data_IF_815875112653
#
_entry.id   IF_815875112653
#
_cell.length_a   1.000
_cell.length_b   1.000
_cell.length_c   1.000
_cell.angle_alpha   90.00
_cell.angle_beta   90.00
_cell.angle_gamma   90.00
#
_symmetry.space_group_name_H-M   'P 1'
#
loop_
_entity.id
_entity.type
_entity.pdbx_description
1 polymer ?
#
# COMPACT_ATOMS: atom_id res chain seq x y z
N UNK A 1 0.42 -32.73 -13.42
CA UNK A 1 0.94 -31.45 -12.12
C UNK A 1 -0.07 -32.17 -10.70
N UNK A 2 0.55 -32.42 -9.53
CA UNK A 2 0.10 -32.57 -8.54
C UNK A 2 -1.10 -31.82 -8.13
N UNK A 3 -2.36 -31.83 -7.86
CA UNK A 3 -3.54 -31.14 -8.09
C UNK A 3 -3.63 -30.54 -6.10
N UNK A 4 -3.32 -29.20 -5.65
CA UNK A 4 -3.69 -29.56 -4.75
C UNK A 4 -4.98 -28.59 -4.02
N UNK A 5 -5.99 -28.98 -3.32
CA UNK A 5 -7.28 -28.22 -3.02
C UNK A 5 -7.05 -26.74 -2.03
N UNK A 6 -7.55 -25.78 -1.92
CA UNK A 6 -7.46 -24.92 -0.72
C UNK A 6 -8.35 -25.88 0.64
N UNK A 7 -9.56 -26.79 0.28
CA UNK A 7 -9.62 -27.41 1.33
C UNK A 7 -8.61 -28.34 2.38
N UNK A 8 -7.87 -29.07 1.26
CA UNK A 8 -6.81 -29.65 1.67
C UNK A 8 -6.04 -29.08 2.48
N UNK A 9 -5.86 -27.99 2.20
CA UNK A 9 -4.29 -27.24 2.66
C UNK A 9 -5.02 -26.56 4.26
N UNK A 10 -6.39 -25.63 4.25
CA UNK A 10 -7.15 -25.42 5.33
C UNK A 10 -6.89 -26.11 6.62
N UNK A 11 -7.32 -27.61 5.89
CA UNK A 11 -6.95 -28.81 7.16
C UNK A 11 -5.99 -29.15 7.42
N UNK A 12 -5.29 -29.03 6.91
CA UNK A 12 -3.35 -29.46 7.24
C UNK A 12 -3.25 -27.92 8.29
N UNK A 13 -3.89 -26.79 8.14
CA UNK A 13 -3.47 -25.65 8.52
C UNK A 13 -4.07 -25.89 10.09
N UNK A 14 -5.38 -26.43 10.09
CA UNK A 14 -6.24 -26.35 11.40
C UNK A 14 -5.51 -27.57 12.15
N UNK A 15 -4.81 -28.78 11.63
CA UNK A 15 -4.28 -30.08 11.75
C UNK A 15 -2.55 -29.46 12.42
N UNK A 16 -2.29 -28.20 11.81
CA UNK A 16 -0.91 -28.29 12.38
C UNK A 16 0.16 -28.78 11.69
N UNK A 17 -0.08 -29.38 10.41
CA UNK A 17 0.76 -30.64 10.28
C UNK A 17 1.22 -29.48 8.31
N UNK A 18 0.96 -28.40 8.23
CA UNK A 18 1.12 -27.93 6.95
C UNK A 18 2.71 -27.36 6.94
N UNK A 19 3.17 -27.86 5.51
CA UNK A 19 4.25 -27.46 4.93
C UNK A 19 4.39 -25.75 4.29
N UNK A 20 5.02 -24.69 5.43
CA UNK A 20 4.66 -23.33 4.60
C UNK A 20 6.66 -23.58 4.63
N UNK A 21 7.16 -22.98 3.43
CA UNK A 21 8.22 -22.56 3.46
C UNK A 21 7.86 -20.74 2.77
N UNK A 22 9.38 -20.06 2.80
CA UNK A 22 9.33 -18.86 1.99
C UNK A 22 9.52 -19.31 0.36
N UNK A 23 9.37 -17.68 -0.26
CA UNK A 23 9.71 -18.13 -2.06
C UNK A 23 11.10 -18.45 -2.70
N UNK A 24 12.00 -18.02 -1.38
CA UNK A 24 13.37 -18.26 -1.45
C UNK A 24 13.85 -19.75 -1.22
N UNK A 25 13.10 -19.90 0.18
CA UNK A 25 13.34 -21.82 0.58
C UNK A 25 12.87 -22.62 -0.72
N UNK A 26 11.79 -22.51 -1.68
CA UNK A 26 11.05 -23.23 -2.48
C UNK A 26 12.07 -23.48 -3.34
N UNK A 27 12.75 -22.34 -4.14
CA UNK A 27 13.52 -22.64 -5.27
C UNK A 27 14.73 -23.57 -4.99
N UNK A 28 15.38 -23.41 -3.29
CA UNK A 28 16.58 -24.38 -2.97
C UNK A 28 16.00 -25.78 -3.09
N UNK A 29 14.43 -25.71 -2.74
CA UNK A 29 13.81 -27.34 -2.16
C UNK A 29 13.70 -27.57 -3.35
N UNK A 30 13.76 -27.16 -4.93
CA UNK A 30 12.71 -27.62 -6.40
C UNK A 30 14.52 -28.06 -6.93
N UNK A 31 15.88 -26.94 -6.09
CA UNK A 31 17.16 -27.82 -6.80
C UNK A 31 17.55 -28.61 -6.54
N UNK A 32 17.23 -29.26 -5.38
CA UNK A 32 17.52 -30.69 -4.78
C UNK A 32 16.78 -31.33 -4.90
N UNK A 33 15.44 -31.45 -5.10
CA UNK A 33 14.50 -32.48 -5.57
C UNK A 33 13.85 -32.27 -7.00
N UNK A 34 12.75 -32.25 -7.23
CA UNK A 34 12.05 -32.14 -8.25
C UNK A 34 10.73 -31.06 -8.32
N UNK A 35 10.09 -29.88 -9.57
CA UNK A 35 9.22 -28.97 -9.26
C UNK A 35 7.98 -30.36 -9.13
N UNK A 36 8.11 -31.25 -9.15
CA UNK A 36 6.57 -32.86 -8.88
C UNK A 36 6.73 -32.95 -7.62
N UNK A 37 8.06 -33.01 -6.87
CA UNK A 37 8.06 -33.53 -5.60
C UNK A 37 7.66 -32.64 -4.49
N UNK A 38 8.72 -31.35 -4.97
CA UNK A 38 8.73 -30.43 -3.94
C UNK A 38 6.85 -29.29 -3.96
N UNK A 39 5.79 -29.99 -4.93
CA UNK A 39 4.78 -29.52 -5.31
C UNK A 39 3.98 -30.39 -4.38
N UNK A 40 4.29 -31.71 -4.09
CA UNK A 40 3.58 -32.70 -3.38
C UNK A 40 4.15 -32.36 -1.56
N UNK A 41 5.56 -31.96 -1.35
CA UNK A 41 5.55 -31.67 0.32
C UNK A 41 5.27 -30.37 0.43
N UNK A 42 5.35 -29.42 -0.21
CA UNK A 42 4.75 -28.29 -0.23
C UNK A 42 3.57 -27.04 0.01
N UNK A 43 2.83 -27.02 0.58
CA UNK A 43 1.35 -26.94 1.03
C UNK A 43 1.08 -25.18 0.57
N UNK A 44 2.05 -24.20 1.45
CA UNK A 44 2.02 -22.61 1.42
C UNK A 44 3.66 -22.23 0.80
N UNK A 45 3.53 -21.46 -0.23
CA UNK A 45 4.53 -20.64 -0.43
C UNK A 45 4.37 -19.21 -0.06
N UNK A 46 4.94 -18.92 0.79
CA UNK A 46 4.67 -17.53 1.22
C UNK A 46 5.70 -16.66 0.95
N UNK A 47 5.35 -15.14 -0.08
CA UNK A 47 5.95 -13.99 -0.17
C UNK A 47 5.67 -13.06 0.49
N UNK A 48 6.57 -12.17 0.60
CA UNK A 48 6.51 -10.48 0.79
C UNK A 48 7.54 -9.73 0.56
N UNK A 49 7.33 -8.57 0.10
CA UNK A 49 8.08 -7.37 -0.11
C UNK A 49 7.83 -6.31 0.24
N UNK A 50 8.68 -5.62 0.69
CA UNK A 50 8.60 -4.11 0.94
C UNK A 50 9.34 -3.27 -0.46
N UNK A 51 9.11 -1.92 -0.57
CA UNK A 51 9.23 -1.55 -1.51
C UNK A 51 8.53 0.39 -1.60
N UNK A 52 9.53 1.10 -2.23
CA UNK A 52 8.56 2.13 -2.09
C UNK A 52 7.66 2.30 -3.18
N UNK A 53 6.33 2.60 -3.37
CA UNK A 53 4.96 2.62 -4.14
C UNK A 53 4.29 3.88 -4.01
N UNK A 54 4.40 4.76 -5.48
CA UNK A 54 3.60 5.32 -5.65
C UNK A 54 2.01 5.25 -5.95
N UNK A 55 1.29 5.68 -5.64
CA UNK A 55 0.10 5.82 -6.64
C UNK A 55 -0.73 4.79 -4.69
N UNK A 56 -0.71 5.52 -4.12
CA UNK A 56 -0.93 4.55 -2.33
C UNK A 56 -1.66 6.15 -1.55
N UNK A 57 -2.71 6.02 -0.95
CA UNK A 57 -3.24 6.64 -0.67
C UNK A 57 -4.46 6.16 0.44
N UNK A 58 -5.11 6.91 1.09
CA UNK A 58 -6.28 6.42 2.44
C UNK A 58 -7.38 7.42 2.00
N UNK A 59 -8.61 6.62 2.23
CA UNK A 59 -10.16 7.62 2.23
C UNK A 59 -10.46 7.21 3.93
N UNK A 60 -10.80 8.49 4.21
CA UNK A 60 -11.14 8.47 5.63
C UNK A 60 -12.39 9.08 5.89
N UNK A 61 -13.53 8.42 6.79
CA UNK A 61 -14.75 9.08 7.40
C UNK A 61 -13.98 9.65 8.46
N UNK A 62 -14.33 10.78 8.80
CA UNK A 62 -14.26 11.05 10.08
C UNK A 62 -15.45 10.95 10.96
N UNK A 63 -16.35 10.89 10.75
CA UNK A 63 -17.68 11.47 11.67
C UNK A 63 -17.98 12.46 11.72
N UNK A 64 -19.55 12.80 12.29
CA UNK A 64 -19.71 14.13 11.82
C UNK A 64 -18.97 14.67 14.04
N UNK A 65 -18.82 15.86 13.99
CA UNK A 65 -18.56 16.67 15.52
C UNK A 65 -20.18 17.33 15.43
N UNK A 66 -20.29 17.76 16.97
CA UNK A 66 -21.88 18.10 17.11
C UNK A 66 -21.38 19.85 17.74
N UNK A 67 -21.62 20.59 17.13
CA UNK A 67 -22.17 20.84 16.11
C UNK A 67 -22.36 20.01 14.94
N UNK A 68 -22.60 19.82 13.64
CA UNK A 68 -22.23 18.93 12.33
C UNK A 68 -20.80 19.65 11.37
N UNK A 69 -20.25 19.34 10.61
CA UNK A 69 -19.70 19.81 10.13
C UNK A 69 -19.50 19.63 8.79
N UNK A 70 -19.40 20.59 7.61
CA UNK A 70 -19.23 19.72 6.02
C UNK A 70 -17.91 20.23 5.84
N UNK A 71 -16.77 19.53 5.94
CA UNK A 71 -15.51 19.67 5.54
C UNK A 71 -14.98 20.09 4.39
N UNK A 72 -14.45 21.48 3.94
CA UNK A 72 -14.12 22.54 2.84
C UNK A 72 -12.53 21.73 2.51
N UNK A 73 -11.67 21.84 3.68
CA UNK A 73 -10.22 21.50 3.60
C UNK A 73 -10.16 20.61 5.10
N UNK A 74 -9.08 20.22 5.16
CA UNK A 74 -8.50 18.96 6.12
C UNK A 74 -7.44 19.22 5.85
N UNK A 75 -6.22 19.12 6.87
CA UNK A 75 -5.47 18.88 7.40
C UNK A 75 -5.15 17.87 8.26
N UNK A 76 -4.55 17.02 8.55
CA UNK A 76 -4.28 15.60 8.84
C UNK A 76 -2.32 15.94 9.54
N UNK A 77 -2.31 16.26 11.20
CA UNK A 77 -0.78 16.76 11.24
C UNK A 77 -0.03 17.83 10.08
N UNK A 78 -0.79 18.76 9.94
CA UNK A 78 -0.41 19.79 8.91
C UNK A 78 -0.19 18.78 7.23
N UNK A 79 -0.65 18.26 7.05
CA UNK A 79 -1.02 17.43 5.54
C UNK A 79 -1.76 17.63 5.20
N UNK A 80 -2.60 18.04 4.05
CA UNK A 80 -3.68 18.44 3.22
C UNK A 80 -4.41 17.04 3.17
N UNK A 81 -5.46 17.11 3.17
CA UNK A 81 -6.32 15.71 2.97
C UNK A 81 -7.16 16.04 1.72
N UNK A 82 -7.82 16.30 0.92
CA UNK A 82 -8.88 16.18 -0.18
C UNK A 82 -9.62 16.05 -0.06
N UNK A 83 -10.79 17.19 0.39
CA UNK A 83 -11.89 16.72 0.71
C UNK A 83 -12.68 16.83 -0.79
N UNK A 84 -14.26 17.12 -0.85
CA UNK A 84 -15.02 17.90 -2.16
C UNK A 84 -15.56 16.30 -2.39
N UNK A 85 -16.01 15.02 -1.51
CA UNK A 85 -15.98 13.77 -2.00
C UNK A 85 -17.77 13.94 -1.18
N UNK A 86 -18.15 14.03 0.03
CA UNK A 86 -18.90 14.04 0.85
C UNK A 86 -18.44 15.02 2.31
N UNK A 87 -19.37 15.25 3.52
CA UNK A 87 -19.36 15.98 4.55
C UNK A 87 -17.84 15.89 4.97
N UNK A 88 -18.03 15.07 5.35
CA UNK A 88 -16.70 14.27 6.50
C UNK A 88 -15.83 13.24 5.99
N UNK A 89 -15.86 13.35 4.35
CA UNK A 89 -15.08 12.22 3.91
C UNK A 89 -13.83 12.96 2.92
N UNK A 90 -12.70 12.83 3.52
CA UNK A 90 -11.15 12.97 2.61
C UNK A 90 -10.40 12.22 2.11
N UNK A 91 -9.62 12.27 1.28
CA UNK A 91 -8.73 11.71 1.06
C UNK A 91 -7.13 11.96 1.03
N UNK A 92 -6.34 11.40 1.92
CA UNK A 92 -4.89 11.78 1.81
C UNK A 92 -4.27 10.58 1.21
N UNK A 93 -3.58 11.51 0.37
CA UNK A 93 -2.49 10.59 -0.65
C UNK A 93 -0.58 10.38 -0.03
N UNK A 94 -0.15 9.15 -0.33
CA UNK A 94 0.83 9.06 0.59
C UNK A 94 2.19 9.67 0.19
N UNK A 95 2.20 10.54 -0.43
CA UNK A 95 3.06 11.28 -1.11
C UNK A 95 2.75 12.96 -1.15
N UNK A 96 1.60 13.40 -0.08
CA UNK A 96 1.27 14.84 0.23
C UNK A 96 2.28 15.11 0.79
N UNK A 97 2.82 16.23 0.93
CA UNK A 97 3.25 16.62 1.71
C UNK A 97 3.09 17.97 2.76
N UNK A 98 4.05 17.58 3.97
CA UNK A 98 3.48 18.62 5.37
C UNK A 98 3.53 20.18 4.86
N UNK A 99 2.55 20.89 5.25
CA UNK A 99 3.19 22.11 4.81
C UNK A 99 3.69 22.68 6.41
N UNK A 100 4.10 22.07 6.90
CA UNK A 100 5.11 22.90 8.01
C UNK A 100 6.28 21.74 8.29
N UNK A 101 6.76 21.13 7.71
CA UNK A 101 7.92 19.77 7.79
C UNK A 101 8.05 19.30 6.60
N UNK A 102 7.35 19.98 5.39
CA UNK A 102 7.80 19.45 4.11
C UNK A 102 8.10 17.94 3.54
N UNK A 103 9.47 17.77 3.21
CA UNK A 103 9.52 16.39 2.75
C UNK A 103 9.98 15.28 4.46
N UNK A 104 10.45 15.51 5.19
CA UNK A 104 10.47 14.84 6.18
C UNK A 104 9.33 14.04 6.79
N UNK A 105 8.12 14.75 6.60
CA UNK A 105 7.05 13.95 7.26
C UNK A 105 5.56 14.91 6.38
N UNK A 106 4.66 13.51 5.99
CA UNK A 106 4.06 13.49 5.06
C UNK A 106 2.81 12.51 4.88
N UNK A 107 1.60 12.51 3.86
CA UNK A 107 0.98 11.20 3.95
C UNK A 107 1.17 10.14 4.39
N UNK A 108 2.28 9.39 3.92
CA UNK A 108 2.94 8.55 3.93
C UNK A 108 3.06 7.81 5.78
N UNK A 109 3.48 9.26 6.41
CA UNK A 109 3.45 8.94 8.02
C UNK A 109 2.25 9.39 8.55
N UNK A 110 1.51 10.29 8.07
CA UNK A 110 -0.09 10.18 8.57
C UNK A 110 -0.83 8.73 8.74
N UNK A 111 -0.65 8.52 7.80
CA UNK A 111 -1.66 6.83 7.44
C UNK A 111 -0.65 5.64 8.18
N UNK A 112 0.88 6.17 8.57
CA UNK A 112 1.41 4.84 9.48
C UNK A 112 1.22 5.27 11.19
N UNK A 113 1.02 6.49 11.30
CA UNK A 113 0.73 6.86 12.96
C UNK A 113 -0.45 6.66 12.80
N UNK A 114 -1.81 6.50 11.95
CA UNK A 114 -2.67 6.15 12.56
C UNK A 114 -2.84 4.50 12.29
N UNK A 115 -2.13 3.89 11.55
CA UNK A 115 -2.02 2.51 11.52
C UNK A 115 -1.16 1.54 13.01
N UNK A 116 -0.31 2.79 13.72
CA UNK A 116 0.31 2.54 15.01
C UNK A 116 -0.58 3.19 15.68
N UNK A 117 -2.21 3.24 15.51
CA UNK A 117 -3.07 4.04 17.14
C UNK A 117 -2.59 5.06 17.36
N UNK A 118 -1.85 6.27 16.68
CA UNK A 118 -1.30 7.42 17.31
C UNK A 118 -1.93 8.53 16.89
N UNK A 119 -2.20 9.58 18.01
CA UNK A 119 -2.90 10.44 17.64
C UNK A 119 -2.42 11.60 16.99
N UNK A 120 -3.59 12.22 16.00
CA UNK A 120 -3.50 12.52 14.71
C UNK A 120 -3.79 14.03 14.95
N UNK A 121 -3.41 15.29 14.86
CA UNK A 121 -3.89 16.81 14.65
C UNK A 121 -5.06 16.77 13.35
N UNK A 122 -5.97 17.12 13.63
CA UNK A 122 -7.32 17.46 12.78
C UNK A 122 -7.67 18.86 12.74
N UNK A 123 -7.07 19.92 11.53
CA UNK A 123 -7.59 20.68 10.94
C UNK A 123 -8.39 20.87 9.91
N UNK A 124 -9.79 21.32 10.56
CA UNK A 124 -10.89 21.78 8.93
C UNK A 124 -11.64 23.18 9.13
N UNK A 125 -11.44 23.12 7.48
CA UNK A 125 -12.52 24.59 7.71
C UNK A 125 -13.64 23.72 6.76
N UNK A 126 -14.96 24.97 7.18
CA UNK A 126 -15.87 25.35 6.09
C UNK A 126 -16.32 26.17 5.99
N UNK A 127 -17.24 26.69 4.77
CA UNK A 127 -18.24 27.62 4.67
C UNK A 127 -19.48 27.90 5.61
N UNK A 128 -19.62 26.62 6.12
CA UNK A 128 -20.86 26.70 6.88
C UNK A 128 -22.04 26.57 6.01
N UNK A 129 -23.30 25.45 6.81
CA UNK A 129 -24.86 25.69 6.10
C UNK A 129 -25.58 25.28 7.55
N UNK A 130 -26.76 25.79 7.32
CA UNK A 130 -27.94 25.76 8.35
C UNK A 130 -27.72 24.08 8.50
N UNK A 131 -27.75 23.04 7.72
CA UNK A 131 -27.48 21.85 8.60
C UNK A 131 -26.23 21.69 8.59
N UNK A 132 -25.03 22.27 8.39
CA UNK A 132 -23.70 22.45 9.16
C UNK A 132 -23.17 23.46 9.43
N UNK A 133 -23.49 24.17 10.64
CA UNK A 133 -23.24 25.14 11.09
C UNK A 133 -21.63 25.56 11.72
N UNK A 134 -21.09 24.25 11.57
CA UNK A 134 -19.96 24.54 11.99
C UNK A 134 -18.61 24.66 11.30
N UNK A 135 -17.71 25.67 11.34
CA UNK A 135 -16.92 26.49 10.11
C UNK A 135 -15.64 26.26 10.24
N UNK A 136 -15.35 25.46 11.55
CA UNK A 136 -13.88 25.32 11.67
C UNK A 136 -14.19 23.88 13.38
N UNK A 137 -13.16 23.04 12.51
CA UNK A 137 -13.14 22.12 13.64
C UNK A 137 -11.31 21.73 14.04
N UNK A 138 -10.88 21.94 15.41
CA UNK A 138 -9.72 21.49 15.61
C UNK A 138 -10.14 20.63 16.76
N UNK A 139 -9.22 19.52 16.83
CA UNK A 139 -9.21 18.31 17.29
C UNK A 139 -7.97 17.24 17.22
N UNK A 140 -8.11 16.29 18.29
CA UNK A 140 -6.95 15.28 17.48
C UNK A 140 -7.78 13.56 17.55
N UNK A 141 -7.30 12.87 17.19
CA UNK A 141 -8.00 11.88 16.58
C UNK A 141 -6.98 10.94 16.51
N UNK A 142 -7.53 9.19 17.00
CA UNK A 142 -6.76 8.14 16.78
C UNK A 142 -7.46 7.36 15.49
N UNK A 143 -7.01 5.99 15.34
CA UNK A 143 -7.75 5.25 13.94
C UNK A 143 -9.04 4.70 13.71
N UNK A 144 -9.18 4.84 15.74
CA UNK A 144 -10.30 4.24 16.36
C UNK A 144 -11.82 5.08 16.09
N UNK A 145 -11.42 6.34 16.26
CA UNK A 145 -11.99 7.47 16.21
C UNK A 145 -13.10 7.62 14.33
N UNK A 146 -12.17 6.88 13.62
CA UNK A 146 -12.81 6.90 12.44
C UNK A 146 -13.59 5.99 12.37
N UNK A 147 -14.74 6.40 11.58
CA UNK A 147 -15.99 5.37 10.81
C UNK A 147 -15.47 4.47 10.27
N UNK A 148 -14.74 4.96 9.41
CA UNK A 148 -13.80 4.30 8.18
C UNK A 148 -12.31 4.32 7.58
N UNK A 149 -11.27 4.11 7.47
CA UNK A 149 -10.03 4.20 6.98
C UNK A 149 -10.09 2.61 5.67
N UNK A 150 -9.83 3.63 4.59
CA UNK A 150 -9.81 2.63 3.74
C UNK A 150 -8.65 2.70 2.67
N UNK A 151 -7.44 1.78 2.70
CA UNK A 151 -6.38 2.29 2.10
C UNK A 151 -6.26 2.23 0.42
N UNK A 152 -6.42 2.45 -0.20
CA UNK A 152 -6.42 2.65 -1.91
C UNK A 152 -5.34 2.73 -2.44
N UNK A 153 -5.01 1.82 -3.14
CA UNK A 153 -3.73 1.29 -4.09
C UNK A 153 -4.00 1.07 -5.48
N UNK A 154 -4.32 2.68 -6.13
CA UNK A 154 -4.60 2.19 -8.27
C UNK A 154 -3.90 1.30 -8.77
N UNK A 155 -2.68 1.18 -8.26
CA UNK A 155 -1.48 0.86 -9.41
C UNK A 155 -0.14 -0.28 -8.12
N UNK A 156 -0.19 -0.92 -7.92
CA UNK A 156 1.05 -1.29 -6.88
C UNK A 156 0.21 -2.85 -7.08
N UNK A 157 -0.19 -3.37 -8.25
CA UNK A 157 -0.14 -4.61 -8.13
C UNK A 157 0.12 -5.11 -9.53
N UNK A 158 1.55 -5.09 -9.91
CA UNK A 158 1.99 -5.09 -11.54
C UNK A 158 3.03 -6.46 -11.84
N UNK A 159 3.15 -7.17 -12.46
CA UNK A 159 3.92 -8.15 -12.78
C UNK A 159 5.95 -7.37 -13.30
N UNK A 160 5.54 -6.18 -14.01
CA UNK A 160 6.80 -5.65 -14.19
C UNK A 160 6.50 -4.41 -14.09
N UNK A 161 7.68 -3.56 -14.15
CA UNK A 161 7.64 -1.91 -14.46
C UNK A 161 8.71 -1.97 -15.29
N UNK A 162 8.13 -0.40 -15.14
CA UNK A 162 8.89 0.31 -16.27
C UNK A 162 10.58 0.94 -15.85
N UNK A 163 11.42 0.65 -16.59
CA UNK A 163 12.74 1.04 -16.26
C UNK A 163 12.79 2.76 -16.68
N UNK A 164 13.69 3.85 -16.23
CA UNK A 164 14.38 4.36 -16.64
C UNK A 164 15.54 5.11 -17.05
N UNK A 165 16.22 5.83 -18.20
CA UNK A 165 17.39 6.10 -18.81
C UNK A 165 17.47 7.19 -19.03
N UNK A 166 18.66 7.89 -19.32
CA UNK A 166 18.91 9.39 -19.52
C UNK A 166 19.51 9.39 -21.02
N UNK A 167 19.09 9.42 -21.80
CA UNK A 167 19.22 9.64 -23.20
C UNK A 167 20.55 11.06 -23.74
N UNK A 168 20.29 12.03 -23.04
CA UNK A 168 21.00 13.51 -23.12
C UNK A 168 22.13 13.26 -22.56
N UNK A 169 23.04 14.26 -22.76
CA UNK A 169 24.32 14.76 -22.12
C UNK A 169 24.72 15.23 -20.80
N UNK A 170 23.60 15.33 -20.12
CA UNK A 170 23.54 16.09 -19.03
C UNK A 170 22.90 15.06 -17.29
N UNK A 171 23.27 14.90 -16.58
CA UNK A 171 22.81 14.24 -15.56
C UNK A 171 21.53 14.93 -14.84
N UNK A 172 20.68 13.94 -14.84
CA UNK A 172 19.15 13.99 -14.40
C UNK A 172 18.98 13.59 -12.96
N UNK A 173 18.60 14.65 -12.08
CA UNK A 173 18.29 14.09 -10.55
C UNK A 173 16.87 13.70 -10.59
N UNK A 174 16.44 12.68 -10.29
CA UNK A 174 14.92 12.16 -10.54
C UNK A 174 14.20 11.52 -9.03
N UNK A 175 12.98 11.82 -8.65
CA UNK A 175 12.60 10.90 -7.67
C UNK A 175 13.00 9.21 -7.54
N UNK A 176 13.29 8.72 -8.90
CA UNK A 176 13.84 7.22 -8.70
C UNK A 176 15.45 7.26 -8.39
N UNK A 177 15.97 8.39 -8.20
CA UNK A 177 17.45 8.70 -7.93
C UNK A 177 18.38 9.31 -9.49
N UNK A 178 19.60 9.25 -9.29
CA UNK A 178 20.19 9.61 -10.18
C UNK A 178 20.46 9.06 -11.61
N UNK A 179 20.01 9.57 -12.87
CA UNK A 179 20.00 9.30 -14.18
C UNK A 179 21.28 9.97 -15.13
N UNK A 180 22.66 9.11 -15.19
CA UNK A 180 23.78 9.13 -15.87
C UNK A 180 23.41 9.44 -17.18
N UNK A 181 23.82 10.41 -17.97
CA UNK A 181 24.33 11.00 -19.30
C UNK A 181 24.79 9.95 -20.02
N UNK A 182 23.88 9.60 -21.56
CA UNK A 182 24.68 8.49 -22.63
C UNK A 182 23.72 7.30 -22.34
N UNK A 183 22.89 6.98 -21.53
CA UNK A 183 22.15 5.87 -21.16
C UNK A 183 23.92 4.86 -20.42
N UNK A 184 24.34 6.24 -19.26
CA UNK A 184 24.91 4.97 -18.85
C UNK A 184 25.14 4.27 -17.55
N UNK A 185 23.35 4.32 -17.03
CA UNK A 185 22.56 3.68 -16.34
C UNK A 185 21.18 3.91 -16.96
N UNK A 186 20.42 2.70 -15.86
CA UNK A 186 18.81 2.16 -15.74
C UNK A 186 18.63 2.13 -14.28
N UNK A 187 17.37 2.52 -13.79
CA UNK A 187 17.43 2.18 -12.34
C UNK A 187 15.86 1.51 -12.47
N UNK A 188 15.56 0.63 -11.92
CA UNK A 188 14.57 -0.32 -12.30
C UNK A 188 14.13 -0.52 -10.13
N UNK A 189 13.15 -1.20 -10.43
CA UNK A 189 12.23 -1.90 -9.24
C UNK A 189 11.95 -2.96 -9.50
N UNK A 190 11.99 -4.31 -8.52
CA UNK A 190 11.43 -5.19 -8.80
C UNK A 190 12.20 -6.27 -7.49
N UNK A 191 10.82 -7.22 -7.28
CA UNK A 191 10.92 -8.10 -6.16
C UNK A 191 11.56 -9.42 -6.60
N UNK A 192 12.54 -10.10 -7.56
CA UNK A 192 12.63 -11.03 -8.44
C UNK A 192 11.86 -11.84 -7.78
N UNK A 193 13.08 -12.68 -7.32
CA UNK A 193 12.22 -14.24 -6.82
C UNK A 193 11.09 -14.18 -5.87
N UNK A 194 11.07 -13.25 -5.25
CA UNK A 194 9.51 -13.16 -4.30
C UNK A 194 8.63 -12.71 -5.59
N UNK A 195 8.59 -11.89 -6.18
CA UNK A 195 7.28 -11.67 -6.95
C UNK A 195 6.64 -12.77 -7.56
N UNK A 196 5.38 -13.26 -7.05
CA UNK A 196 4.80 -14.62 -6.98
C UNK A 196 4.40 -14.31 -8.68
N UNK A 197 3.85 -12.68 -9.05
CA UNK A 197 3.25 -12.72 -10.35
C UNK A 197 4.35 -13.10 -11.58
N UNK A 198 5.69 -13.17 -10.76
CA UNK A 198 6.87 -13.15 -12.25
C UNK A 198 6.75 -14.78 -12.20
N UNK A 199 6.11 -15.66 -11.33
CA UNK A 199 6.05 -17.44 -11.58
C UNK A 199 5.20 -17.34 -12.43
N UNK A 200 3.80 -16.55 -12.59
CA UNK A 200 2.70 -16.82 -13.21
C UNK A 200 2.57 -15.68 -14.43
N UNK A 201 3.30 -16.30 -15.10
CA UNK A 201 3.79 -15.41 -16.63
C UNK A 201 2.22 -14.92 -16.91
N UNK A 202 1.59 -15.65 -17.81
CA UNK A 202 0.26 -15.48 -18.38
C UNK A 202 -1.27 -15.10 -17.39
N UNK A 203 -0.98 -15.39 -15.56
CA UNK A 203 -1.76 -14.99 -14.91
C UNK A 203 -2.81 -16.21 -14.76
N UNK A 204 -2.20 -17.46 -15.00
CA UNK A 204 -2.92 -18.57 -15.03
C UNK A 204 -3.49 -19.07 -13.79
N UNK A 205 -2.79 -18.41 -12.68
CA UNK A 205 -3.61 -19.12 -11.02
C UNK A 205 -3.86 -17.98 -10.36
N UNK A 206 -3.07 -16.91 -10.50
CA UNK A 206 -3.15 -15.23 -10.11
C UNK A 206 -3.71 -14.40 -10.68
N UNK A 207 -4.79 -13.55 -10.62
CA UNK A 207 -5.57 -13.02 -11.01
C UNK A 207 -6.28 -11.78 -10.72
N UNK A 208 -7.69 -11.22 -11.09
CA UNK A 208 -8.45 -10.24 -10.46
C UNK A 208 -8.70 -11.31 -9.65
N UNK A 209 -8.92 -10.12 -8.37
CA UNK A 209 -10.40 -10.72 -6.88
C UNK A 209 -9.18 -11.61 -6.43
N UNK A 210 -7.59 -12.08 -7.05
CA UNK A 210 -6.92 -12.76 -5.91
C UNK A 210 -6.59 -12.01 -4.97
N UNK A 211 -7.28 -12.56 -3.56
CA UNK A 211 -6.79 -11.97 -2.03
C UNK A 211 -5.42 -12.15 -1.82
N UNK A 212 -5.21 -11.18 -1.26
CA UNK A 212 -3.71 -10.69 -1.05
C UNK A 212 -3.53 -10.32 0.89
N UNK A 213 -2.75 -10.53 1.37
CA UNK A 213 -3.06 -9.65 2.66
C UNK A 213 -1.65 -8.61 2.75
N UNK A 214 -2.61 -7.11 2.42
CA UNK A 214 -1.68 -5.99 2.61
C UNK A 214 -1.57 -5.49 3.96
N UNK A 215 -0.17 -4.99 4.48
CA UNK A 215 0.09 -3.61 5.57
C UNK A 215 0.71 -5.08 6.99
N UNK A 216 0.15 -6.10 6.48
CA UNK A 216 0.46 -7.08 8.00
C UNK A 216 -0.48 -7.19 8.50
#
# INVERSE_FOLDING_TARGET
>A
MVKKSIHDINRKIEEGNVRVVTAEEMVDIVKVTSVSEATKEVDVVTTGTFGAMCSSGAWLNFGHSDPPIKMKKVWLNDVEAYTGVAAIDAYIGATQLSDSMGIEYGGAHVIEDLIRGKSVDVHATSYGTDCYPRKMLNTTLTIDDLNQAIMQNPRNAYQKYNVATNSSNTTLKTYMGILLPNNGNVTYSGAGVLSPLSNDPNYETIGTGTRILLGG
#
